data_IF_637854803211
#
_entry.id   IF_637854803211
#
_cell.length_a   1.000
_cell.length_b   1.000
_cell.length_c   1.000
_cell.angle_alpha   90.00
_cell.angle_beta   90.00
_cell.angle_gamma   90.00
#
_symmetry.space_group_name_H-M   'P 1'
#
loop_
_entity.id
_entity.type
_entity.pdbx_description
1 polymer ?
#
# COMPACT_ATOMS: atom_id res chain seq x y z
N UNK A 1 -2.68 -24.86 -24.00
CA UNK A 1 -2.62 -24.38 -22.22
C UNK A 1 -2.51 -22.86 -22.42
N UNK A 2 -3.32 -21.58 -22.44
CA UNK A 2 -2.02 -20.13 -22.30
C UNK A 2 -3.21 -19.82 -20.67
N UNK A 3 -2.14 -20.04 -20.29
CA UNK A 3 -2.25 -19.60 -18.48
C UNK A 3 -2.23 -18.08 -18.43
N UNK A 4 -3.56 -17.67 -18.04
CA UNK A 4 -3.80 -16.13 -17.71
C UNK A 4 -2.84 -15.99 -16.65
N UNK A 5 -1.58 -15.12 -16.65
CA UNK A 5 -0.88 -14.91 -15.66
C UNK A 5 -1.49 -13.80 -15.23
N UNK A 6 -1.48 -13.86 -13.77
CA UNK A 6 -1.97 -12.72 -12.82
C UNK A 6 -1.12 -11.53 -12.93
N UNK A 7 -0.85 -10.87 -13.39
CA UNK A 7 -0.13 -9.20 -13.17
C UNK A 7 -0.69 -8.55 -12.53
N UNK A 8 0.33 -8.65 -10.97
CA UNK A 8 0.04 -7.46 -10.31
C UNK A 8 0.45 -6.38 -10.46
N UNK A 9 -0.49 -4.95 -10.35
CA UNK A 9 -0.55 -4.18 -10.77
C UNK A 9 -0.20 -3.08 -9.89
N UNK A 10 0.17 -1.97 -9.16
CA UNK A 10 0.60 -1.39 -7.91
C UNK A 10 0.54 0.23 -8.84
N UNK A 11 0.48 1.32 -7.69
CA UNK A 11 0.66 2.65 -7.99
C UNK A 11 2.04 3.52 -7.54
N UNK A 12 2.48 3.79 -8.48
CA UNK A 12 4.03 4.44 -8.20
C UNK A 12 3.83 5.83 -6.98
N UNK A 13 4.69 5.56 -5.98
CA UNK A 13 4.40 6.72 -5.57
C UNK A 13 6.27 7.65 -4.39
N UNK A 14 6.38 8.45 -5.35
CA UNK A 14 7.60 9.11 -4.92
C UNK A 14 7.92 8.96 -4.02
N UNK A 15 9.04 9.00 -3.40
CA UNK A 15 9.46 9.13 -1.93
C UNK A 15 9.86 10.48 -1.41
N UNK A 16 9.49 10.66 -0.17
CA UNK A 16 9.61 12.04 0.43
C UNK A 16 10.69 12.42 1.34
N UNK A 17 11.71 13.17 0.90
CA UNK A 17 12.99 13.32 1.85
C UNK A 17 12.83 14.60 2.52
N UNK A 18 13.32 14.41 3.88
CA UNK A 18 13.18 14.90 4.78
C UNK A 18 14.63 16.05 4.82
N UNK A 19 15.43 16.20 4.08
CA UNK A 19 16.47 17.09 3.34
C UNK A 19 15.79 18.25 2.89
N UNK A 20 15.38 17.96 1.88
CA UNK A 20 15.02 18.62 0.74
C UNK A 20 13.63 19.28 0.76
N UNK A 21 12.76 18.74 1.89
CA UNK A 21 11.06 19.46 1.97
C UNK A 21 10.01 18.59 0.84
N UNK A 22 11.15 17.74 -0.30
CA UNK A 22 10.84 17.69 -1.94
C UNK A 22 10.55 16.09 -1.88
N UNK A 23 9.45 15.31 -2.70
CA UNK A 23 9.46 14.56 -2.98
C UNK A 23 10.32 13.74 -4.40
N UNK A 24 11.00 12.78 -4.29
CA UNK A 24 12.30 12.51 -5.31
C UNK A 24 11.66 10.93 -5.58
N UNK A 25 12.52 10.73 -6.86
CA UNK A 25 12.15 9.37 -7.86
C UNK A 25 12.73 8.43 -7.45
N UNK A 26 12.83 7.71 -6.96
CA UNK A 26 12.83 6.17 -6.21
C UNK A 26 12.73 5.33 -7.36
N UNK A 27 13.39 4.48 -7.64
CA UNK A 27 13.40 3.12 -8.58
C UNK A 27 12.71 2.07 -7.52
N UNK A 28 11.20 1.80 -8.01
CA UNK A 28 11.14 0.52 -7.35
C UNK A 28 11.34 -0.77 -7.29
N UNK A 29 12.29 -1.03 -8.51
CA UNK A 29 12.87 -2.59 -9.59
C UNK A 29 14.09 -2.82 -8.59
N UNK A 30 13.62 -4.12 -7.95
CA UNK A 30 15.31 -4.64 -7.61
C UNK A 30 15.80 -4.85 -8.67
N UNK A 31 17.25 -5.37 -8.78
CA UNK A 31 17.99 -5.70 -9.62
C UNK A 31 17.74 -7.34 -9.26
N UNK A 32 17.39 -7.98 -10.66
CA UNK A 32 17.86 -9.64 -10.91
C UNK A 32 15.77 -9.89 -10.55
N UNK A 33 15.20 -9.16 -10.05
CA UNK A 33 13.74 -9.81 -9.49
C UNK A 33 13.10 -10.28 -10.67
N UNK A 34 12.54 -11.69 -10.56
CA UNK A 34 11.65 -12.21 -11.45
C UNK A 34 10.49 -11.64 -11.37
N UNK A 35 9.75 -11.60 -12.29
CA UNK A 35 8.81 -11.03 -12.22
C UNK A 35 7.94 -10.04 -11.71
N UNK A 36 8.65 -8.74 -11.87
CA UNK A 36 8.32 -7.57 -11.51
C UNK A 36 7.16 -7.15 -11.27
N UNK A 37 6.61 -6.19 -10.02
CA UNK A 37 5.24 -5.99 -10.13
C UNK A 37 5.78 -4.82 -11.14
N UNK A 38 3.80 -4.60 -11.94
CA UNK A 38 3.97 -3.74 -13.04
C UNK A 38 3.74 -1.76 -12.31
N UNK A 39 4.17 -1.17 -12.10
CA UNK A 39 3.82 0.09 -11.15
C UNK A 39 3.29 0.95 -12.34
N UNK A 40 1.91 1.56 -12.42
CA UNK A 40 1.36 2.50 -12.29
C UNK A 40 1.43 3.83 -12.36
N UNK A 41 2.15 5.16 -12.98
CA UNK A 41 2.65 6.39 -13.19
C UNK A 41 1.19 7.06 -13.39
N UNK A 42 0.97 8.08 -12.26
CA UNK A 42 -0.13 8.93 -12.53
C UNK A 42 -0.15 10.23 -13.07
N UNK A 43 1.34 10.52 -13.67
CA UNK A 43 1.72 11.36 -14.63
C UNK A 43 1.15 11.86 -15.83
N UNK A 44 0.11 10.60 -16.53
CA UNK A 44 -0.05 10.33 -17.47
C UNK A 44 -1.03 8.93 -17.50
N UNK A 45 -2.25 9.16 -18.04
CA UNK A 45 -2.84 8.08 -18.03
C UNK A 45 -2.31 6.70 -18.97
N UNK A 46 -2.24 5.56 -18.51
CA UNK A 46 -1.97 4.18 -19.05
C UNK A 46 -0.63 4.23 -18.94
N UNK A 47 0.64 5.17 -18.05
CA UNK A 47 1.79 5.28 -18.19
C UNK A 47 2.36 4.21 -17.01
N UNK A 48 2.70 2.58 -17.51
CA UNK A 48 2.90 1.79 -16.83
C UNK A 48 4.60 1.26 -17.26
N UNK A 49 5.36 1.13 -16.16
CA UNK A 49 6.58 0.93 -15.50
C UNK A 49 6.67 -0.90 -15.28
N UNK A 50 7.79 -1.56 -16.22
CA UNK A 50 7.72 -2.60 -15.58
C UNK A 50 9.10 -3.49 -15.42
N UNK A 51 10.33 -2.58 -15.74
CA UNK A 51 11.72 -2.49 -15.01
C UNK A 51 11.88 -1.53 -14.48
N UNK A 52 13.50 -1.46 -14.33
CA UNK A 52 14.20 -0.29 -14.12
C UNK A 52 14.60 0.41 -15.23
N UNK A 53 14.46 0.10 -16.44
CA UNK A 53 15.03 1.02 -17.83
C UNK A 53 13.82 2.01 -17.66
N UNK A 54 12.59 1.43 -18.24
CA UNK A 54 11.24 1.96 -18.61
C UNK A 54 11.09 3.07 -17.13
N UNK A 55 11.44 3.36 -15.80
CA UNK A 55 11.45 3.62 -14.65
C UNK A 55 12.28 4.87 -15.60
N UNK A 56 13.52 4.54 -15.43
CA UNK A 56 14.45 5.51 -15.46
C UNK A 56 14.32 6.54 -16.73
N UNK A 57 13.70 6.01 -18.22
CA UNK A 57 13.13 6.98 -19.02
C UNK A 57 12.08 7.27 -18.67
N UNK A 58 11.29 6.89 -18.22
CA UNK A 58 9.83 7.73 -17.27
C UNK A 58 10.27 9.13 -16.83
N UNK A 59 10.96 8.64 -15.40
CA UNK A 59 11.39 9.82 -14.95
C UNK A 59 11.76 11.19 -15.35
N UNK A 60 12.33 11.02 -16.45
CA UNK A 60 13.00 12.01 -17.38
C UNK A 60 12.31 12.89 -18.25
N UNK A 61 11.17 12.07 -18.48
CA UNK A 61 10.08 12.99 -19.10
C UNK A 61 9.17 14.25 -18.58
N UNK A 62 9.69 15.55 -19.17
CA UNK A 62 8.46 16.30 -19.11
C UNK A 62 7.35 15.91 -18.04
N UNK A 63 6.36 15.60 -18.37
CA UNK A 63 5.47 15.39 -17.67
C UNK A 63 5.45 14.67 -16.62
N UNK A 64 6.58 13.78 -16.33
CA UNK A 64 5.99 13.40 -15.23
C UNK A 64 7.21 14.44 -13.90
N UNK A 65 8.58 14.95 -14.02
CA UNK A 65 9.05 16.24 -13.30
C UNK A 65 7.81 17.31 -13.13
N UNK A 66 6.65 17.26 -13.91
CA UNK A 66 5.95 18.53 -13.24
C UNK A 66 5.18 18.01 -12.87
N UNK A 67 4.81 16.15 -12.69
CA UNK A 67 3.87 15.91 -11.36
C UNK A 67 4.59 15.50 -10.19
N UNK A 68 5.90 15.37 -10.56
CA UNK A 68 6.52 15.21 -9.11
C UNK A 68 6.81 16.41 -8.25
N UNK A 69 6.69 17.79 -9.18
CA UNK A 69 6.82 19.27 -8.19
C UNK A 69 5.63 19.74 -7.78
N UNK A 70 4.34 18.84 -8.49
CA UNK A 70 2.69 19.28 -8.15
C UNK A 70 2.45 17.89 -6.86
N UNK A 71 3.49 16.81 -7.06
CA UNK A 71 2.92 15.70 -6.11
C UNK A 71 2.74 16.16 -4.43
N UNK A 72 3.29 16.85 -3.63
CA UNK A 72 2.40 17.56 -2.34
C UNK A 72 1.19 17.93 -2.41
N UNK A 73 0.76 18.80 -3.44
CA UNK A 73 -0.11 19.38 -3.14
C UNK A 73 -1.22 18.89 -3.73
N UNK A 74 -1.47 17.83 -4.78
CA UNK A 74 -2.49 17.59 -5.01
C UNK A 74 -2.34 15.78 -4.62
N UNK A 75 -1.56 14.89 -4.28
CA UNK A 75 -1.62 13.91 -3.83
C UNK A 75 -1.02 13.09 -2.88
N UNK A 76 -0.22 13.98 -1.93
CA UNK A 76 0.95 14.07 -0.92
C UNK A 76 -0.66 13.61 0.12
N UNK A 77 -1.55 13.76 0.51
CA UNK A 77 -2.85 14.03 1.43
C UNK A 77 -3.65 12.43 1.16
N UNK A 78 -4.10 12.42 -0.02
CA UNK A 78 -5.07 12.13 -0.65
C UNK A 78 -3.77 9.72 -0.81
N UNK A 79 -2.84 9.83 -0.91
CA UNK A 79 -2.17 8.93 -0.55
C UNK A 79 -1.71 8.48 1.12
N UNK A 80 -2.07 9.17 1.89
CA UNK A 80 -1.40 9.15 3.13
C UNK A 80 -2.73 9.14 3.74
N UNK A 81 -3.90 9.59 3.65
CA UNK A 81 -5.42 8.96 3.94
C UNK A 81 -5.41 7.31 3.36
N UNK A 82 -5.03 7.02 2.44
CA UNK A 82 -5.44 5.80 2.05
C UNK A 82 -3.96 4.67 2.81
N UNK A 83 -3.27 4.83 2.84
CA UNK A 83 -2.34 4.32 3.73
C UNK A 83 -3.01 3.69 4.94
N UNK A 84 -3.27 5.13 5.74
CA UNK A 84 -4.07 5.72 6.92
C UNK A 84 -5.70 4.33 7.21
N UNK A 85 -6.01 4.80 6.08
CA UNK A 85 -7.37 3.78 6.23
C UNK A 85 -7.38 2.56 6.20
N UNK A 86 -6.22 1.92 5.29
CA UNK A 86 -5.64 0.68 5.11
C UNK A 86 -5.08 -0.10 6.73
N UNK A 87 -4.30 0.67 7.19
CA UNK A 87 -3.68 0.46 8.08
C UNK A 87 -5.10 0.50 9.35
N UNK A 88 -5.98 1.37 9.63
CA UNK A 88 -7.04 1.29 10.41
C UNK A 88 -7.78 0.05 10.36
N UNK A 89 -8.09 -0.56 8.91
CA UNK A 89 -9.04 -1.21 8.51
C UNK A 89 -8.47 -3.15 8.97
N UNK A 90 -6.90 -2.62 8.58
CA UNK A 90 -6.22 -3.93 9.55
C UNK A 90 -6.34 -3.95 10.99
N UNK A 91 -6.13 -3.03 11.49
CA UNK A 91 -5.88 -3.11 12.72
C UNK A 91 -7.74 -3.63 13.82
N UNK A 92 -8.65 -2.70 13.05
CA UNK A 92 -9.91 -3.02 13.36
C UNK A 92 -10.29 -4.41 13.39
N UNK A 93 -10.02 -5.49 12.16
CA UNK A 93 -9.87 -6.19 11.94
C UNK A 93 -9.22 -6.98 12.67
N UNK A 94 -8.16 -6.94 13.41
CA UNK A 94 -7.65 -7.87 14.55
C UNK A 94 -7.99 -7.61 15.76
N UNK A 95 -8.46 -6.04 16.14
CA UNK A 95 -8.94 -6.20 17.38
C UNK A 95 -10.65 -6.53 17.29
N UNK A 96 -11.26 -6.85 16.30
CA UNK A 96 -12.55 -7.16 16.41
C UNK A 96 -12.65 -8.51 16.67
N UNK A 97 -11.72 -9.53 16.37
CA UNK A 97 -10.89 -10.74 16.53
C UNK A 97 -10.67 -11.35 18.02
N UNK A 98 -10.11 -9.69 18.13
CA UNK A 98 -9.38 -10.20 19.90
C UNK A 98 -10.89 -9.62 20.48
N UNK A 99 -11.66 -8.99 20.57
CA UNK A 99 -12.86 -8.78 21.40
C UNK A 99 -13.27 -10.46 21.73
N UNK A 100 -14.02 -10.59 20.44
CA UNK A 100 -14.87 -11.99 20.02
C UNK A 100 -14.04 -13.05 20.97
N UNK A 101 -12.75 -13.72 20.79
CA UNK A 101 -12.43 -14.20 21.56
C UNK A 101 -12.38 -13.94 22.92
N UNK A 102 -12.32 -12.65 23.47
CA UNK A 102 -12.44 -12.59 24.87
C UNK A 102 -14.07 -12.65 25.33
N UNK A 103 -14.88 -11.76 24.46
CA UNK A 103 -16.29 -12.34 24.76
C UNK A 103 -16.77 -14.09 24.68
N UNK A 104 -16.07 -14.92 23.86
CA UNK A 104 -16.19 -15.97 24.50
C UNK A 104 -15.37 -16.70 25.74
N UNK A 105 -14.71 -16.42 25.79
CA UNK A 105 -13.66 -16.40 27.17
C UNK A 105 -14.64 -15.77 28.20
N UNK A 106 -15.03 -14.96 28.70
CA UNK A 106 -15.82 -14.37 29.49
C UNK A 106 -17.32 -15.06 29.65
N UNK A 107 -18.05 -15.83 28.39
CA UNK A 107 -19.15 -16.20 28.74
C UNK A 107 -18.72 -17.87 29.23
N UNK A 108 -17.39 -18.66 28.70
CA UNK A 108 -17.71 -19.85 29.40
C UNK A 108 -17.28 -20.04 30.87
N UNK A 109 -16.39 -18.31 31.49
CA UNK A 109 -16.37 -18.77 33.02
C UNK A 109 -17.68 -17.81 33.61
N UNK A 110 -18.56 -17.51 33.17
CA UNK A 110 -19.86 -16.93 33.57
C UNK A 110 -20.63 -18.34 33.64
N UNK A 111 -20.51 -19.14 32.28
CA UNK A 111 -21.07 -20.37 32.86
C UNK A 111 -20.34 -21.64 33.89
N UNK A 112 -19.39 -21.59 33.77
CA UNK A 112 -18.51 -22.56 34.83
C UNK A 112 -18.73 -21.82 36.19
N UNK A 113 -19.29 -20.85 36.66
CA UNK A 113 -19.22 -20.72 37.70
C UNK A 113 -20.67 -20.88 38.74
N UNK A 114 -21.98 -21.10 38.06
CA UNK A 114 -22.87 -21.10 37.44
C UNK A 114 -22.93 -22.71 38.35
N UNK A 115 -21.88 -23.99 37.84
CA UNK A 115 -21.81 -25.03 37.95
C UNK A 115 -21.90 -25.83 39.47
N UNK A 116 -20.83 -24.66 40.02
CA UNK A 116 -20.22 -25.29 41.07
C UNK A 116 -20.56 -25.00 42.58
N UNK A 117 -22.20 -24.29 42.51
CA UNK A 117 -23.05 -23.91 43.34
C UNK A 117 -24.26 -24.96 43.68
N UNK A 118 -23.91 -26.61 42.78
CA UNK A 118 -25.38 -27.28 43.63
C UNK A 118 -24.40 -28.69 44.35
#
# INVERSE_FOLDING_TARGET
MQQIVSITRCIYIPKFDEKTDEYIDVSPYKKYERNPIQYECRCRAGSIMTNTTTFKQHVKSKTHKDFIKNYKKYYAELDSAKDTIKKLRIENEFLTRKNIKLQKQIYELENEEFHDVE
#
